data_IF_759879972649
#
_entry.id   IF_759879972649
#
_cell.length_a   1.000
_cell.length_b   1.000
_cell.length_c   1.000
_cell.angle_alpha   90.00
_cell.angle_beta   90.00
_cell.angle_gamma   90.00
#
_symmetry.space_group_name_H-M   'P 1'
#
loop_
_entity.id
_entity.type
_entity.pdbx_description
1 polymer ?
#
# COMPACT_ATOMS: atom_id res chain seq x y z
N UNK A 1 -14.28 -41.04 -34.21
CA UNK A 1 -15.02 -39.96 -33.26
C UNK A 1 -14.38 -40.43 -32.25
N UNK A 2 -13.27 -39.90 -31.33
CA UNK A 2 -13.45 -39.84 -29.83
C UNK A 2 -13.36 -38.99 -28.94
N UNK A 3 -14.19 -39.47 -28.14
CA UNK A 3 -14.94 -38.64 -27.27
C UNK A 3 -14.11 -38.02 -25.97
N UNK A 4 -13.09 -37.49 -26.35
CA UNK A 4 -12.04 -36.93 -25.00
C UNK A 4 -12.90 -36.14 -24.25
N UNK A 5 -13.41 -37.23 -23.33
CA UNK A 5 -14.34 -36.13 -22.32
C UNK A 5 -13.15 -35.86 -21.45
N UNK A 6 -13.24 -34.44 -21.39
CA UNK A 6 -12.03 -33.95 -20.14
C UNK A 6 -12.00 -34.62 -18.54
N UNK A 7 -10.89 -35.66 -18.46
CA UNK A 7 -10.80 -36.58 -17.62
C UNK A 7 -11.10 -35.33 -15.83
N UNK A 8 -12.51 -36.24 -15.33
CA UNK A 8 -12.86 -35.63 -13.89
C UNK A 8 -11.96 -35.08 -13.01
N UNK A 9 -10.63 -35.57 -13.26
CA UNK A 9 -9.34 -35.14 -12.72
C UNK A 9 -8.83 -33.10 -12.73
N UNK A 10 -9.09 -32.77 -14.26
CA UNK A 10 -9.32 -31.14 -14.83
C UNK A 10 -11.04 -30.80 -13.75
N UNK A 11 -11.63 -31.52 -13.71
CA UNK A 11 -12.62 -31.29 -13.19
C UNK A 11 -12.52 -30.99 -11.26
N UNK A 12 -12.05 -32.01 -10.83
CA UNK A 12 -11.80 -32.11 -9.65
C UNK A 12 -10.56 -30.64 -9.00
N UNK A 13 -9.61 -30.60 -9.81
CA UNK A 13 -8.50 -29.23 -9.95
C UNK A 13 -9.85 -27.84 -10.51
N UNK A 14 -11.05 -27.97 -9.80
CA UNK A 14 -11.74 -26.76 -10.72
C UNK A 14 -11.56 -25.53 -9.89
N UNK A 15 -11.80 -24.62 -10.32
CA UNK A 15 -12.18 -23.18 -9.70
C UNK A 15 -12.89 -22.97 -8.46
N UNK A 16 -13.78 -24.06 -8.56
CA UNK A 16 -14.70 -23.90 -7.20
C UNK A 16 -14.27 -24.79 -5.90
N UNK A 17 -13.26 -25.76 -5.53
CA UNK A 17 -12.04 -26.08 -5.08
C UNK A 17 -11.22 -25.09 -4.70
N UNK A 18 -10.48 -23.96 -5.21
CA UNK A 18 -9.49 -22.85 -4.93
C UNK A 18 -9.96 -21.78 -4.92
N UNK A 19 -11.61 -21.45 -4.87
CA UNK A 19 -12.22 -20.31 -4.46
C UNK A 19 -12.94 -20.61 -3.39
N UNK A 20 -13.25 -21.45 -2.91
CA UNK A 20 -13.28 -22.20 -1.77
C UNK A 20 -12.21 -21.81 -0.32
N UNK A 21 -11.08 -22.96 -1.11
CA UNK A 21 -10.77 -23.18 -0.41
C UNK A 21 -9.51 -21.80 0.23
N UNK A 22 -8.91 -21.22 -0.76
CA UNK A 22 -8.16 -20.10 -0.18
C UNK A 22 -8.92 -19.03 0.64
N UNK A 23 -10.56 -19.14 0.19
CA UNK A 23 -11.33 -17.86 0.90
C UNK A 23 -11.61 -18.25 2.48
N UNK A 24 -11.86 -19.53 3.07
CA UNK A 24 -12.04 -19.92 4.09
C UNK A 24 -10.72 -20.30 4.68
N UNK A 25 -10.10 -20.81 4.15
CA UNK A 25 -8.42 -20.84 4.52
C UNK A 25 -8.09 -19.68 5.78
N UNK A 26 -8.02 -18.67 4.34
CA UNK A 26 -7.28 -17.55 5.01
C UNK A 26 -8.14 -16.88 5.44
N UNK A 27 -9.38 -16.27 5.44
CA UNK A 27 -9.93 -15.79 6.37
C UNK A 27 -10.18 -16.43 7.72
N UNK A 28 -10.24 -17.82 7.78
CA UNK A 28 -10.25 -18.53 9.22
C UNK A 28 -8.75 -18.26 9.95
N UNK A 29 -7.50 -18.18 8.75
CA UNK A 29 -6.45 -17.97 9.72
C UNK A 29 -6.33 -16.63 10.35
N UNK A 30 -6.67 -15.99 9.47
CA UNK A 30 -6.62 -14.33 9.78
C UNK A 30 -7.51 -14.14 11.04
N UNK A 31 -8.78 -14.60 10.97
CA UNK A 31 -9.67 -14.20 12.17
C UNK A 31 -9.11 -15.00 13.54
N UNK A 32 -8.42 -16.19 13.71
CA UNK A 32 -8.25 -16.86 14.52
C UNK A 32 -6.82 -15.94 15.14
N UNK A 33 -6.02 -15.62 14.00
CA UNK A 33 -4.99 -14.65 14.51
C UNK A 33 -5.21 -13.40 15.26
N UNK A 34 -6.61 -12.54 14.64
CA UNK A 34 -7.01 -11.53 15.68
C UNK A 34 -7.53 -11.76 16.81
N UNK A 35 -8.45 -12.89 17.07
CA UNK A 35 -9.42 -12.92 18.20
C UNK A 35 -8.38 -13.59 19.00
N UNK A 36 -7.09 -14.71 18.86
CA UNK A 36 -6.47 -15.03 19.75
C UNK A 36 -5.30 -14.86 19.80
N UNK A 37 -4.64 -13.74 19.15
CA UNK A 37 -3.40 -13.74 19.17
C UNK A 37 -3.51 -12.27 19.18
N UNK A 38 -3.50 -11.68 18.14
CA UNK A 38 -3.59 -9.42 18.04
C UNK A 38 -4.32 -9.18 19.31
N UNK A 39 -6.04 -9.35 19.49
CA UNK A 39 -6.77 -8.54 20.12
C UNK A 39 -6.35 -8.41 20.98
N UNK A 40 -6.54 -9.31 22.08
CA UNK A 40 -6.19 -9.96 23.57
C UNK A 40 -4.67 -9.11 23.95
N UNK A 41 -3.60 -9.02 22.93
CA UNK A 41 -2.36 -8.74 23.04
C UNK A 41 -2.18 -7.28 22.98
N UNK A 42 -2.30 -6.46 21.93
CA UNK A 42 -2.39 -5.30 21.60
C UNK A 42 -3.42 -4.11 21.25
N UNK A 43 -4.52 -5.17 21.42
CA UNK A 43 -5.77 -4.25 20.97
C UNK A 43 -6.13 -3.19 22.67
N UNK A 44 -5.62 -3.99 24.10
CA UNK A 44 -5.89 -2.75 24.83
C UNK A 44 -4.44 -1.57 25.21
N UNK A 45 -3.67 -1.89 24.71
CA UNK A 45 -2.46 -1.21 25.25
C UNK A 45 -2.89 -0.09 23.75
N UNK A 46 -3.01 -0.22 22.65
CA UNK A 46 -3.98 0.57 21.59
C UNK A 46 -4.67 1.35 22.43
N UNK A 47 -5.85 0.67 22.85
CA UNK A 47 -7.11 1.67 23.21
C UNK A 47 -6.77 2.27 24.51
N UNK A 48 -6.05 2.15 25.41
CA UNK A 48 -4.67 2.70 26.90
C UNK A 48 -3.99 3.91 25.90
N UNK A 49 -3.17 3.56 24.87
CA UNK A 49 -2.59 4.74 24.05
C UNK A 49 -3.39 5.57 23.74
N UNK A 50 -4.77 5.58 22.94
CA UNK A 50 -5.49 6.35 22.78
C UNK A 50 -6.51 7.28 23.62
N UNK A 51 -6.83 6.57 25.09
CA UNK A 51 -7.39 7.13 25.79
C UNK A 51 -6.10 8.22 26.65
N UNK A 52 -5.10 8.16 26.72
CA UNK A 52 -4.15 8.71 27.20
C UNK A 52 -3.20 10.19 26.21
N UNK A 53 -3.89 9.67 25.10
CA UNK A 53 -3.63 10.86 24.00
C UNK A 53 -2.37 10.67 23.74
N UNK A 54 -1.82 9.44 23.98
CA UNK A 54 -0.61 9.18 23.15
C UNK A 54 -0.64 8.53 21.72
N UNK A 55 -1.95 7.90 21.20
CA UNK A 55 -2.34 7.79 19.78
C UNK A 55 -3.27 8.15 19.23
N UNK A 56 -2.92 8.89 18.06
CA UNK A 56 -4.61 9.50 17.68
C UNK A 56 -5.82 8.41 17.67
N UNK A 57 -6.95 8.63 17.77
CA UNK A 57 -8.05 7.80 17.42
C UNK A 57 -8.20 7.03 16.38
N UNK A 58 -7.64 7.58 15.30
CA UNK A 58 -7.62 6.92 13.47
C UNK A 58 -7.37 5.81 13.67
N UNK A 59 -6.00 5.33 14.77
CA UNK A 59 -5.24 3.94 14.56
C UNK A 59 -6.12 3.02 15.73
N UNK A 60 -7.04 3.23 16.03
CA UNK A 60 -7.98 2.54 16.90
C UNK A 60 -8.91 2.31 15.83
N UNK A 61 -9.64 3.16 14.72
CA UNK A 61 -10.46 3.27 13.60
C UNK A 61 -9.88 2.42 12.65
N UNK A 62 -8.54 2.22 12.58
CA UNK A 62 -8.24 0.96 11.35
C UNK A 62 -7.91 -0.05 11.65
N UNK A 63 -7.46 -0.30 13.33
CA UNK A 63 -7.59 -1.73 13.37
C UNK A 63 -8.78 -2.25 13.89
N UNK A 64 -9.67 -1.61 14.50
CA UNK A 64 -11.05 -2.28 14.43
C UNK A 64 -11.07 -2.26 12.83
N UNK A 65 -11.16 -1.35 11.51
CA UNK A 65 -11.42 -1.99 10.10
C UNK A 65 -10.99 -2.82 9.92
N UNK A 66 -9.77 -3.39 9.93
CA UNK A 66 -9.12 -4.54 9.65
C UNK A 66 -9.46 -5.87 10.30
N UNK A 67 -10.19 -5.63 11.38
CA UNK A 67 -10.74 -6.83 11.94
C UNK A 67 -12.04 -7.14 11.47
N UNK A 68 -12.76 -6.06 11.18
CA UNK A 68 -14.16 -6.05 10.77
C UNK A 68 -13.75 -6.76 9.16
N UNK A 69 -13.65 -6.35 8.43
CA UNK A 69 -13.23 -6.13 6.72
C UNK A 69 -13.61 -7.59 7.15
N UNK A 70 -12.20 -8.91 7.06
CA UNK A 70 -12.74 -10.30 7.17
C UNK A 70 -14.06 -10.69 7.33
N UNK A 71 -14.26 -10.49 8.69
CA UNK A 71 -15.50 -10.68 9.52
C UNK A 71 -16.59 -10.58 8.61
N UNK A 72 -16.89 -9.59 8.01
CA UNK A 72 -18.05 -8.91 6.58
C UNK A 72 -17.82 -9.85 5.60
N UNK A 73 -16.45 -9.95 4.83
CA UNK A 73 -16.53 -11.28 4.33
C UNK A 73 -16.76 -12.30 4.26
N UNK A 74 -16.54 -13.10 5.57
CA UNK A 74 -17.21 -14.50 5.72
C UNK A 74 -18.82 -14.26 5.92
N UNK A 75 -19.32 -13.27 6.92
CA UNK A 75 -20.71 -13.17 6.74
C UNK A 75 -21.18 -13.11 4.93
N UNK A 76 -20.64 -11.99 4.39
CA UNK A 76 -21.38 -12.12 2.94
C UNK A 76 -21.02 -13.73 2.25
N UNK A 77 -20.03 -14.26 2.80
CA UNK A 77 -19.68 -15.69 2.40
C UNK A 77 -20.76 -16.58 3.20
N UNK A 78 -20.84 -16.48 3.91
CA UNK A 78 -21.57 -17.87 4.73
C UNK A 78 -23.06 -17.45 4.19
N UNK A 79 -23.61 -16.10 4.10
CA UNK A 79 -25.03 -15.99 3.29
C UNK A 79 -25.08 -15.62 1.85
N UNK A 80 -24.65 -14.48 1.00
CA UNK A 80 -25.14 -14.20 -0.42
C UNK A 80 -24.29 -15.06 -0.97
N UNK A 81 -22.77 -15.08 -1.08
CA UNK A 81 -22.14 -15.80 -1.84
C UNK A 81 -21.99 -17.45 -1.38
N UNK A 82 -22.33 -17.70 -0.52
CA UNK A 82 -22.35 -19.66 -0.21
C UNK A 82 -22.39 -20.75 -1.27
N UNK A 83 -22.68 -20.21 -2.48
CA UNK A 83 -22.49 -21.41 -3.58
C UNK A 83 -21.68 -20.67 -4.97
N UNK A 84 -21.56 -19.73 -4.60
CA UNK A 84 -20.80 -19.02 -5.47
C UNK A 84 -19.60 -18.94 -5.51
N UNK A 85 -18.24 -20.18 -5.67
CA UNK A 85 -16.72 -20.10 -5.33
C UNK A 85 -16.51 -19.16 -6.24
N UNK A 86 -16.79 -18.97 -7.20
CA UNK A 86 -15.56 -18.15 -8.39
C UNK A 86 -15.99 -16.71 -7.08
N UNK A 87 -16.75 -16.19 -6.82
CA UNK A 87 -17.60 -14.66 -6.15
C UNK A 87 -16.85 -14.63 -4.98
N UNK A 88 -16.65 -15.53 -4.47
CA UNK A 88 -15.68 -15.80 -2.94
C UNK A 88 -14.21 -15.22 -3.28
N UNK A 89 -13.79 -16.40 -4.41
CA UNK A 89 -12.08 -15.56 -4.49
C UNK A 89 -12.12 -14.35 -5.29
N UNK A 90 -13.36 -13.09 -5.72
CA UNK A 90 -13.07 -12.14 -6.16
C UNK A 90 -13.32 -11.22 -4.76
N UNK A 91 -14.01 -12.00 -4.07
CA UNK A 91 -14.38 -11.46 -2.88
C UNK A 91 -12.91 -10.79 -2.06
N UNK A 92 -12.41 -12.06 -1.90
CA UNK A 92 -11.18 -12.45 -1.07
C UNK A 92 -9.87 -11.71 -1.92
N UNK A 93 -9.59 -11.92 -3.07
CA UNK A 93 -8.64 -11.12 -3.95
C UNK A 93 -8.57 -10.00 -4.56
N UNK A 94 -9.97 -9.75 -4.69
CA UNK A 94 -10.49 -8.54 -5.66
C UNK A 94 -10.28 -7.21 -4.51
N UNK A 95 -11.43 -7.72 -3.50
CA UNK A 95 -12.01 -6.34 -2.53
C UNK A 95 -11.47 -6.67 -1.40
N UNK A 96 -11.28 -7.71 -0.59
CA UNK A 96 -11.06 -7.71 0.52
C UNK A 96 -9.60 -7.52 0.70
N UNK A 97 -8.64 -7.79 0.37
CA UNK A 97 -7.17 -8.46 0.46
C UNK A 97 -6.39 -6.83 0.07
N UNK A 98 -6.73 -6.49 -1.35
CA UNK A 98 -6.82 -5.32 -1.54
C UNK A 98 -7.09 -3.80 -0.58
N UNK A 99 -8.38 -4.12 -0.07
CA UNK A 99 -8.68 -3.11 1.11
C UNK A 99 -7.81 -3.22 2.22
N UNK A 100 -7.63 -4.56 2.77
CA UNK A 100 -6.31 -4.40 3.66
C UNK A 100 -5.17 -3.95 3.63
N UNK A 101 -4.78 -4.19 2.40
CA UNK A 101 -3.56 -3.96 1.68
C UNK A 101 -3.37 -2.00 2.07
N UNK A 102 -4.27 -1.58 1.53
CA UNK A 102 -4.48 0.16 1.40
C UNK A 102 -4.53 0.38 2.67
N UNK A 103 -5.56 -0.48 3.71
CA UNK A 103 -5.51 0.14 4.80
C UNK A 103 -4.38 0.11 5.54
N UNK A 104 -3.31 -1.09 5.49
CA UNK A 104 -1.97 -1.08 6.12
C UNK A 104 -0.93 -0.09 5.72
N UNK A 105 -1.01 0.60 3.93
CA UNK A 105 -0.03 1.17 3.66
C UNK A 105 -0.29 2.38 4.45
N UNK A 106 -2.00 2.49 4.35
CA UNK A 106 -2.27 4.17 5.39
C UNK A 106 -1.68 3.77 6.95
N UNK A 107 -1.51 2.93 7.41
CA UNK A 107 -1.69 2.74 8.88
C UNK A 107 0.08 2.79 8.64
N UNK A 108 0.99 2.10 7.94
CA UNK A 108 2.40 2.19 8.16
C UNK A 108 3.19 2.58 7.15
N UNK A 109 2.82 3.16 6.22
CA UNK A 109 3.25 4.02 4.99
C UNK A 109 3.53 4.99 5.12
N UNK A 110 1.64 5.27 4.60
CA UNK A 110 1.64 7.05 4.38
C UNK A 110 1.12 7.37 5.64
N UNK A 111 2.06 8.01 6.32
CA UNK A 111 1.77 8.88 7.48
C UNK A 111 0.84 9.88 7.90
N UNK A 112 1.51 10.96 6.89
CA UNK A 112 0.62 12.19 6.10
C UNK A 112 0.29 11.75 4.84
N UNK A 113 -1.02 11.71 4.44
CA UNK A 113 -1.68 11.81 2.92
C UNK A 113 -1.12 13.09 2.11
N UNK A 114 -0.45 13.05 0.80
CA UNK A 114 -0.48 14.41 0.36
C UNK A 114 -1.59 14.32 -0.38
N UNK A 115 -1.96 15.51 -1.07
CA UNK A 115 -2.89 15.70 -2.15
C UNK A 115 -3.30 14.36 -3.08
N UNK A 116 -2.05 14.06 -3.74
CA UNK A 116 -2.22 13.19 -4.88
C UNK A 116 -2.00 11.58 -4.12
N UNK A 117 -1.62 11.02 -2.88
CA UNK A 117 -1.68 9.99 -2.34
C UNK A 117 -3.51 10.39 -1.73
N UNK A 118 -3.99 10.88 -1.73
CA UNK A 118 -5.35 11.10 -1.28
C UNK A 118 -6.57 10.84 -2.66
N UNK A 119 -5.83 11.31 -3.70
CA UNK A 119 -6.60 10.84 -4.50
C UNK A 119 -6.44 9.53 -5.23
N UNK A 120 -4.93 8.87 -4.80
CA UNK A 120 -5.02 7.37 -5.33
C UNK A 120 -5.93 6.85 -4.61
N UNK A 121 -5.68 6.68 -3.46
CA UNK A 121 -6.32 6.40 -2.34
C UNK A 121 -8.04 6.28 -2.44
N UNK A 122 -8.62 7.68 -2.93
CA UNK A 122 -9.73 7.42 -3.43
C UNK A 122 -10.60 6.85 -4.46
N UNK A 123 -9.56 6.97 -5.40
CA UNK A 123 -9.53 6.26 -6.64
C UNK A 123 -9.48 4.83 -6.50
N UNK A 124 -8.87 4.36 -6.50
CA UNK A 124 -8.86 2.71 -5.22
C UNK A 124 -10.09 2.25 -4.55
N UNK A 125 -10.81 3.10 -3.66
CA UNK A 125 -11.98 2.86 -3.10
C UNK A 125 -12.72 2.93 -3.39
N UNK A 126 -13.07 3.92 -4.60
CA UNK A 126 -14.34 3.80 -5.92
C UNK A 126 -13.97 2.76 -7.01
N UNK A 127 -12.96 2.35 -7.23
CA UNK A 127 -12.72 1.02 -8.06
C UNK A 127 -13.41 -0.35 -7.14
N UNK A 128 -12.75 -0.25 -5.73
CA UNK A 128 -13.14 -1.40 -4.82
C UNK A 128 -14.63 -0.83 -4.71
N UNK A 129 -15.59 -0.24 -4.39
CA UNK A 129 -16.43 -0.64 -4.16
C UNK A 129 -17.69 -0.53 -5.16
N UNK A 130 -17.17 -0.13 -6.96
CA UNK A 130 -17.90 -0.82 -7.81
C UNK A 130 -17.54 -2.26 -8.13
N UNK A 131 -16.49 -2.93 -7.84
CA UNK A 131 -16.28 -4.16 -7.96
C UNK A 131 -17.15 -5.00 -6.93
N UNK A 132 -17.30 -4.17 -5.39
CA UNK A 132 -18.25 -4.90 -5.12
C UNK A 132 -19.64 -5.18 -5.06
N UNK A 133 -20.08 -3.70 -5.52
CA UNK A 133 -21.61 -3.57 -6.33
C UNK A 133 -21.88 -4.94 -7.23
N UNK A 134 -20.84 -5.09 -8.19
CA UNK A 134 -20.61 -5.56 -9.32
C UNK A 134 -21.19 -7.02 -8.83
N UNK A 135 -20.43 -7.84 -7.49
CA UNK A 135 -20.47 -8.63 -6.66
C UNK A 135 -21.74 -8.73 -6.59
N UNK A 136 -22.76 -8.27 -5.64
CA UNK A 136 -23.53 -8.29 -5.08
C UNK A 136 -24.93 -7.90 -6.04
N UNK A 137 -24.97 -7.58 -6.69
CA UNK A 137 -25.83 -7.00 -7.25
C UNK A 137 -26.24 -8.06 -8.82
N UNK A 138 -26.82 -8.89 -8.26
CA UNK A 138 -27.22 -10.08 -9.64
C UNK A 138 -27.94 -9.91 -10.96
N UNK A 139 -28.79 -8.18 -10.70
CA UNK A 139 -29.06 -7.50 -12.03
C UNK A 139 -28.63 -6.84 -12.70
N UNK A 140 -26.72 -7.01 -12.45
CA UNK A 140 -26.00 -5.33 -13.00
C UNK A 140 -26.21 -5.50 -14.37
N UNK A 141 -26.37 -6.63 -14.92
CA UNK A 141 -25.97 -6.16 -16.24
C UNK A 141 -27.52 -6.04 -16.69
N UNK A 142 -28.84 -5.97 -16.25
CA UNK A 142 -29.87 -5.45 -16.14
C UNK A 142 -30.49 -3.98 -16.04
N UNK A 143 -29.59 -3.57 -15.51
CA UNK A 143 -29.58 -1.89 -15.28
C UNK A 143 -29.29 -1.14 -16.35
N UNK A 144 -29.63 0.14 -16.33
CA UNK A 144 -29.96 1.24 -17.00
C UNK A 144 -28.68 1.97 -17.62
N UNK A 145 -28.44 2.52 -19.04
CA UNK A 145 -27.04 3.18 -19.55
C UNK A 145 -26.17 3.80 -18.44
N UNK A 146 -26.61 4.81 -17.31
CA UNK A 146 -26.13 5.55 -16.64
C UNK A 146 -25.42 4.73 -15.61
N UNK A 147 -25.72 3.91 -15.35
CA UNK A 147 -25.32 2.44 -14.02
C UNK A 147 -24.04 1.44 -15.06
N UNK A 148 -24.50 1.99 -16.28
CA UNK A 148 -23.41 0.66 -16.95
C UNK A 148 -22.44 1.73 -17.45
N UNK A 149 -22.55 3.12 -17.73
CA UNK A 149 -21.46 3.75 -17.72
C UNK A 149 -20.28 4.54 -16.09
N UNK A 150 -21.26 4.10 -15.41
CA UNK A 150 -20.54 4.39 -14.20
C UNK A 150 -19.68 3.15 -13.78
N UNK A 151 -20.52 2.21 -13.95
CA UNK A 151 -19.86 1.03 -13.08
C UNK A 151 -18.41 0.53 -14.46
N UNK A 152 -19.04 0.89 -15.80
CA UNK A 152 -17.36 0.84 -16.42
C UNK A 152 -15.90 2.21 -16.07
N UNK A 153 -16.76 3.02 -15.69
CA UNK A 153 -16.09 4.18 -15.13
C UNK A 153 -15.20 3.66 -13.85
N UNK A 154 -15.72 2.86 -12.66
CA UNK A 154 -15.34 2.48 -11.63
C UNK A 154 -14.62 0.91 -11.74
N UNK A 155 -14.78 0.28 -13.07
CA UNK A 155 -13.54 -1.05 -13.08
C UNK A 155 -12.48 -0.44 -13.89
N UNK A 156 -12.66 -0.07 -14.81
CA UNK A 156 -11.66 1.31 -15.20
C UNK A 156 -10.30 1.52 -14.14
N UNK A 157 -11.16 2.16 -13.46
CA UNK A 157 -10.00 2.79 -12.32
C UNK A 157 -9.41 1.70 -11.31
N UNK A 158 -9.68 0.86 -11.10
CA UNK A 158 -9.76 -0.48 -10.49
C UNK A 158 -8.81 -1.29 -11.29
N UNK A 159 -9.26 -1.58 -12.69
CA UNK A 159 -7.99 -1.90 -13.56
C UNK A 159 -6.81 -1.12 -13.59
N UNK A 160 -6.67 0.24 -13.80
CA UNK A 160 -5.39 1.26 -13.61
C UNK A 160 -4.54 0.99 -12.21
N UNK A 161 -5.71 0.71 -11.19
CA UNK A 161 -4.86 0.85 -9.79
C UNK A 161 -4.51 -0.15 -9.73
N UNK A 162 -5.15 -1.12 -10.53
CA UNK A 162 -4.53 -3.03 -9.88
C UNK A 162 -3.54 -3.02 -10.77
N UNK A 163 -3.05 -2.82 -11.95
CA UNK A 163 -1.89 -2.85 -12.66
C UNK A 163 -0.85 -2.20 -12.07
N UNK A 164 -1.36 -0.56 -11.78
CA UNK A 164 0.03 0.52 -11.54
C UNK A 164 0.52 -0.38 -9.55
N UNK A 165 -0.34 -0.74 -8.58
CA UNK A 165 -0.18 -1.58 -7.67
C UNK A 165 0.84 -3.14 -7.74
N UNK A 166 0.17 -4.13 -9.00
CA UNK A 166 0.76 -4.80 -9.35
C UNK A 166 2.61 -4.84 -10.38
N UNK A 167 2.94 -3.62 -10.73
CA UNK A 167 3.97 -3.10 -11.25
C UNK A 167 4.93 -2.37 -10.06
N UNK A 168 4.07 -2.09 -9.45
CA UNK A 168 4.90 -1.88 -7.86
C UNK A 168 5.53 -3.25 -7.39
N UNK A 169 4.59 -3.58 -6.64
CA UNK A 169 5.30 -4.36 -5.89
C UNK A 169 6.06 -5.92 -6.64
N UNK A 170 6.11 -5.80 -8.19
CA UNK A 170 6.85 -6.80 -8.97
C UNK A 170 8.75 -6.69 -8.70
N UNK A 171 8.60 -5.02 -8.30
CA UNK A 171 9.80 -4.39 -8.02
C UNK A 171 10.49 -5.44 -6.58
N UNK A 172 9.42 -5.64 -6.17
CA UNK A 172 9.76 -6.70 -4.09
C UNK A 172 9.56 -7.74 -4.94
N UNK A 173 8.38 -8.35 -5.23
CA UNK A 173 8.24 -10.03 -5.56
C UNK A 173 9.41 -10.75 -6.57
N UNK A 174 10.01 -10.06 -7.32
CA UNK A 174 10.67 -10.51 -8.12
C UNK A 174 12.22 -10.81 -7.37
N UNK A 175 12.94 -10.38 -6.90
CA UNK A 175 13.81 -10.39 -6.05
C UNK A 175 13.88 -11.27 -5.01
N UNK A 176 12.62 -11.09 -4.05
CA UNK A 176 12.40 -11.48 -2.41
C UNK A 176 12.00 -13.07 -3.31
N UNK A 177 11.36 -13.45 -3.82
CA UNK A 177 11.13 -14.92 -4.76
C UNK A 177 12.48 -15.62 -5.23
N UNK A 178 13.16 -14.45 -5.47
CA UNK A 178 14.69 -14.96 -5.83
C UNK A 178 15.22 -15.91 -4.17
N UNK A 179 15.85 -14.46 -3.62
CA UNK A 179 15.96 -14.72 -1.81
C UNK A 179 15.39 -15.64 -0.92
N UNK A 180 13.78 -16.01 -1.34
CA UNK A 180 13.27 -17.07 -0.64
C UNK A 180 13.57 -18.37 -1.25
N UNK A 181 13.70 -18.91 -2.24
CA UNK A 181 14.17 -19.88 -3.19
C UNK A 181 15.35 -20.45 -2.79
N UNK A 182 15.80 -19.37 -3.36
CA UNK A 182 17.58 -19.45 -2.51
C UNK A 182 17.89 -19.93 -0.82
N UNK A 183 17.04 -19.05 0.08
CA UNK A 183 16.98 -19.68 1.59
C UNK A 183 15.99 -20.96 1.60
N UNK A 184 15.13 -21.25 0.84
CA UNK A 184 14.19 -22.46 1.04
C UNK A 184 15.71 -23.76 0.37
N UNK A 185 16.50 -23.37 -0.26
CA UNK A 185 17.60 -24.31 -1.15
C UNK A 185 18.57 -24.92 0.17
N UNK A 186 18.77 -23.93 0.30
CA UNK A 186 19.51 -23.32 2.09
C UNK A 186 19.77 -24.24 2.79
N UNK A 187 18.06 -24.21 3.34
CA UNK A 187 17.00 -24.93 4.62
C UNK A 187 17.06 -26.12 4.33
N UNK A 188 16.68 -26.35 2.92
CA UNK A 188 16.75 -27.71 2.71
C UNK A 188 18.11 -28.73 2.90
N UNK A 189 19.25 -28.07 2.34
CA UNK A 189 20.50 -28.25 2.22
C UNK A 189 20.57 -29.00 3.72
N UNK A 190 20.19 -28.22 4.69
CA UNK A 190 21.00 -28.29 6.57
C UNK A 190 19.80 -28.31 6.95
N UNK A 191 18.74 -29.29 6.10
CA UNK A 191 17.67 -29.65 7.39
C UNK A 191 17.99 -30.81 8.22
N UNK A 192 18.91 -31.51 8.14
CA UNK A 192 19.53 -32.83 9.23
C UNK A 192 20.05 -31.93 10.48
N UNK A 193 20.93 -30.68 10.08
CA UNK A 193 20.96 -29.55 11.47
C UNK A 193 19.86 -29.02 12.12
N UNK A 194 18.88 -28.76 11.41
CA UNK A 194 17.54 -27.84 11.64
C UNK A 194 17.08 -28.80 12.62
N UNK A 195 16.51 -30.33 11.97
CA UNK A 195 15.85 -31.26 12.84
C UNK A 195 16.63 -31.58 14.24
N UNK A 196 17.98 -31.69 14.01
CA UNK A 196 18.95 -31.75 14.95
C UNK A 196 18.67 -30.79 16.11
N UNK A 197 18.75 -29.67 16.34
CA UNK A 197 18.57 -28.34 16.78
C UNK A 197 17.03 -28.08 17.31
N UNK A 198 16.03 -28.72 16.43
CA UNK A 198 14.60 -28.77 17.07
C UNK A 198 14.39 -29.83 18.29
N UNK A 199 15.06 -31.09 17.39
CA UNK A 199 14.82 -31.77 18.80
C UNK A 199 15.68 -31.76 19.91
N UNK A 200 16.83 -30.92 19.94
CA UNK A 200 17.42 -30.92 21.42
C UNK A 200 16.32 -29.47 22.41
N UNK A 201 16.01 -28.68 21.33
CA UNK A 201 15.05 -27.36 21.91
C UNK A 201 14.08 -27.92 22.57
N UNK A 202 13.07 -28.95 22.23
CA UNK A 202 12.33 -29.66 22.49
C UNK A 202 12.65 -30.84 23.50
N UNK A 203 13.58 -31.13 23.73
CA UNK A 203 14.14 -31.96 24.62
C UNK A 203 14.33 -30.80 26.05
N UNK A 204 14.88 -29.83 25.52
CA UNK A 204 15.77 -28.90 26.64
C UNK A 204 14.12 -28.53 27.27
N UNK A 205 14.95 -28.44 29.44
CA UNK A 205 13.58 -28.03 29.80
C UNK A 205 13.82 -26.78 29.59
N UNK A 206 14.14 -25.73 29.42
CA UNK A 206 13.88 -24.35 29.47
C UNK A 206 12.90 -24.35 28.50
N UNK A 207 12.85 -24.92 27.29
CA UNK A 207 12.30 -24.70 26.57
C UNK A 207 10.43 -24.87 26.75
N UNK A 208 10.12 -25.68 27.46
CA UNK A 208 9.07 -26.31 28.50
C UNK A 208 8.23 -25.23 29.47
N UNK A 209 9.61 -24.76 29.92
CA UNK A 209 9.29 -23.38 30.80
C UNK A 209 9.02 -22.16 30.77
N UNK A 210 9.62 -22.08 29.51
CA UNK A 210 9.80 -20.77 28.69
C UNK A 210 8.39 -20.62 28.32
N UNK A 211 7.93 -22.10 26.92
CA UNK A 211 6.44 -21.93 26.70
C UNK A 211 5.38 -21.94 27.61
N UNK A 212 5.73 -22.09 28.92
CA UNK A 212 4.35 -22.28 30.20
C UNK A 212 4.66 -21.15 30.37
N UNK A 213 5.77 -20.31 30.45
CA UNK A 213 5.86 -18.80 30.82
C UNK A 213 5.16 -17.65 29.84
N UNK A 214 5.04 -18.27 28.69
CA UNK A 214 4.55 -17.40 27.78
C UNK A 214 3.63 -17.76 26.63
N UNK A 215 2.51 -18.74 27.63
CA UNK A 215 1.47 -19.84 26.54
C UNK A 215 0.66 -18.54 25.80
N UNK A 216 0.55 -17.82 26.26
CA UNK A 216 -0.63 -16.90 26.03
C UNK A 216 -0.14 -15.84 24.66
N UNK A 217 1.71 -16.10 24.06
CA UNK A 217 2.10 -15.72 22.89
C UNK A 217 1.64 -17.44 22.03
N UNK A 218 1.35 -18.38 22.66
CA UNK A 218 1.43 -19.21 21.53
C UNK A 218 0.30 -19.09 20.55
N UNK A 219 -0.74 -19.07 20.81
CA UNK A 219 -1.68 -18.41 19.44
C UNK A 219 -1.16 -17.19 18.55
N UNK A 220 -0.93 -16.30 19.27
CA UNK A 220 0.13 -15.04 18.55
C UNK A 220 1.37 -16.31 17.82
N UNK A 221 1.74 -16.90 17.89
CA UNK A 221 3.19 -17.37 17.27
C UNK A 221 2.63 -18.60 16.54
N UNK A 222 1.60 -19.22 16.59
CA UNK A 222 0.94 -20.22 15.59
C UNK A 222 0.17 -19.89 14.41
N UNK A 223 -1.14 -18.98 14.99
CA UNK A 223 -1.77 -18.55 13.93
C UNK A 223 -0.70 -16.92 12.73
N UNK A 224 -0.08 -16.01 13.70
CA UNK A 224 1.24 -15.51 13.27
C UNK A 224 1.74 -15.90 12.18
N UNK A 225 2.74 -17.18 12.34
CA UNK A 225 3.15 -18.20 11.55
C UNK A 225 2.80 -18.83 10.33
N UNK A 226 1.23 -19.13 10.18
CA UNK A 226 0.62 -19.51 9.35
C UNK A 226 0.17 -18.79 8.62
N UNK A 227 -0.12 -17.23 9.39
CA UNK A 227 -0.64 -16.41 8.24
C UNK A 227 0.26 -15.52 7.65
N UNK A 228 1.88 -15.06 8.42
CA UNK A 228 2.80 -15.26 7.93
C UNK A 228 3.08 -16.45 6.34
N UNK A 229 3.31 -17.48 6.87
CA UNK A 229 3.82 -18.62 5.64
C UNK A 229 2.61 -18.40 4.23
N UNK A 230 1.17 -18.30 4.21
CA UNK A 230 0.45 -17.91 4.12
C UNK A 230 0.24 -16.51 2.96
N UNK A 231 0.90 -15.40 3.69
CA UNK A 231 0.93 -14.36 3.21
C UNK A 231 1.76 -14.40 2.49
N UNK A 232 2.77 -14.87 3.04
CA UNK A 232 4.13 -15.47 1.53
C UNK A 232 4.17 -15.63 0.19
N UNK A 233 2.89 -16.42 -0.04
CA UNK A 233 2.44 -17.22 -0.81
C UNK A 233 1.87 -16.23 -1.45
N UNK A 234 0.84 -15.32 -0.78
CA UNK A 234 -0.11 -14.69 -1.61
C UNK A 234 0.84 -13.67 -1.94
N UNK A 235 1.79 -13.22 -1.61
CA UNK A 235 2.50 -11.71 -1.90
C UNK A 235 2.77 -11.84 -3.57
N UNK A 236 3.66 -13.03 -3.31
CA UNK A 236 4.08 -13.44 -4.95
C UNK A 236 2.72 -13.70 -5.76
N UNK A 237 1.37 -14.48 -5.57
CA UNK A 237 0.19 -14.95 -6.66
C UNK A 237 -0.74 -13.74 -6.92
N UNK A 238 -0.59 -12.45 -5.67
CA UNK A 238 -1.85 -11.80 -5.32
C UNK A 238 -1.56 -10.42 -6.38
N UNK A 239 -0.32 -10.37 -6.64
CA UNK A 239 -0.05 -9.25 -8.41
C UNK A 239 -0.69 -9.28 -9.56
N UNK A 240 -0.57 -10.83 -10.07
CA UNK A 240 -0.98 -11.48 -10.95
C UNK A 240 -2.63 -12.15 -11.05
N UNK A 241 -2.99 -12.46 -9.95
CA UNK A 241 -4.33 -12.83 -9.56
C UNK A 241 -5.44 -11.62 -9.60
N UNK A 242 -4.77 -10.14 -8.90
CA UNK A 242 -5.64 -9.19 -8.79
C UNK A 242 -5.75 -8.75 -10.46
N UNK A 243 -4.93 -8.52 -10.59
CA UNK A 243 -4.61 -8.21 -12.45
C UNK A 243 -5.70 -8.73 -13.49
N UNK A 244 -5.29 -10.14 -13.20
CA UNK A 244 -5.98 -10.91 -13.91
C UNK A 244 -7.96 -10.77 -13.29
N UNK A 245 -8.33 -10.69 -12.40
CA UNK A 245 -9.28 -10.35 -11.74
C UNK A 245 -9.72 -9.26 -12.58
N UNK A 246 -8.99 -8.59 -12.47
CA UNK A 246 -10.07 -6.92 -12.31
C UNK A 246 -9.71 -7.10 -14.00
N UNK A 247 -8.65 -7.20 -14.76
CA UNK A 247 -8.94 -7.16 -16.37
C UNK A 247 -10.16 -7.56 -16.59
N UNK A 248 -10.58 -9.50 -16.17
CA UNK A 248 -11.78 -9.98 -16.70
C UNK A 248 -13.14 -8.98 -16.36
N UNK A 249 -12.73 -8.59 -14.96
CA UNK A 249 -14.19 -7.83 -14.62
C UNK A 249 -14.52 -6.71 -15.58
N UNK A 250 -13.01 -5.42 -15.94
CA UNK A 250 -13.40 -4.53 -16.83
C UNK A 250 -13.80 -5.23 -18.51
N UNK A 251 -13.28 -6.26 -18.78
CA UNK A 251 -13.78 -6.71 -20.05
C UNK A 251 -15.15 -6.92 -20.17
N UNK A 252 -15.64 -7.79 -19.09
CA UNK A 252 -17.53 -8.06 -18.92
C UNK A 252 -17.82 -6.25 -19.14
N UNK A 253 -17.77 -5.47 -17.81
CA UNK A 253 -18.13 -4.15 -18.48
C UNK A 253 -18.17 -3.73 -19.44
N UNK A 254 -17.11 -3.56 -20.05
CA UNK A 254 -17.05 -3.12 -21.73
C UNK A 254 -17.89 -3.75 -22.63
N UNK A 255 -17.86 -4.96 -22.36
CA UNK A 255 -19.22 -5.57 -23.42
C UNK A 255 -20.09 -5.00 -22.90
N UNK A 256 -20.74 -5.47 -21.80
CA UNK A 256 -22.33 -5.03 -21.08
C UNK A 256 -22.41 -3.29 -21.75
N UNK A 257 -21.60 -2.55 -21.11
CA UNK A 257 -21.44 -0.79 -21.76
C UNK A 257 -21.65 -0.93 -23.64
N UNK A 258 -20.57 -1.44 -24.55
CA UNK A 258 -21.25 -1.15 -25.58
C UNK A 258 -22.45 -1.61 -26.19
N UNK A 259 -23.22 -2.82 -25.24
CA UNK A 259 -24.13 -3.29 -25.99
C UNK A 259 -25.58 -1.95 -25.37
N UNK A 260 -25.36 -1.28 -24.03
CA UNK A 260 -26.17 -0.50 -23.54
C UNK A 260 -25.68 1.18 -23.91
N UNK A 261 -24.72 1.56 -24.20
CA UNK A 261 -24.27 2.81 -25.11
C UNK A 261 -23.76 2.57 -26.29
N UNK A 262 -22.86 1.84 -27.24
CA UNK A 262 -23.10 1.46 -27.97
C UNK A 262 -21.55 1.79 -28.40
N UNK A 263 -20.64 1.84 -29.23
CA UNK A 263 -19.36 1.85 -28.91
C UNK A 263 -18.86 2.64 -29.17
N UNK A 264 -18.91 4.29 -29.39
CA UNK A 264 -18.36 5.26 -29.12
C UNK A 264 -18.34 5.62 -27.66
N UNK A 265 -19.47 5.57 -27.16
CA UNK A 265 -19.88 5.83 -25.84
C UNK A 265 -18.91 5.11 -24.86
N UNK A 266 -19.36 3.72 -24.95
CA UNK A 266 -18.35 3.22 -24.38
C UNK A 266 -16.78 2.80 -24.09
N UNK A 267 -16.40 3.50 -25.27
CA UNK A 267 -14.89 3.64 -25.59
C UNK A 267 -14.45 5.13 -24.58
N UNK A 268 -15.29 6.04 -25.15
CA UNK A 268 -15.39 7.20 -23.92
C UNK A 268 -14.88 7.37 -22.80
N UNK A 269 -15.91 6.59 -22.14
CA UNK A 269 -15.89 6.14 -20.83
C UNK A 269 -14.56 6.02 -20.16
N UNK A 270 -13.58 5.05 -20.42
CA UNK A 270 -11.94 4.83 -19.76
C UNK A 270 -11.35 5.95 -20.07
N UNK A 271 -11.32 6.54 -21.44
CA UNK A 271 -10.38 7.82 -21.97
C UNK A 271 -10.83 8.66 -21.33
N UNK A 272 -11.98 9.08 -20.74
CA UNK A 272 -11.95 10.20 -20.03
C UNK A 272 -12.12 9.96 -18.63
N UNK A 273 -11.96 8.90 -18.01
CA UNK A 273 -11.54 8.30 -16.76
C UNK A 273 -9.64 8.62 -16.60
N UNK A 274 -8.95 7.90 -17.62
CA UNK A 274 -7.49 7.90 -17.86
C UNK A 274 -7.22 9.01 -17.53
N UNK A 275 -7.33 10.13 -18.80
CA UNK A 275 -7.11 11.65 -19.02
C UNK A 275 -7.60 12.60 -17.60
N UNK A 276 -8.80 12.08 -17.27
CA UNK A 276 -9.06 12.87 -15.98
C UNK A 276 -8.18 12.45 -14.76
N UNK A 277 -8.30 11.36 -14.14
CA UNK A 277 -7.73 10.57 -13.37
C UNK A 277 -5.91 10.39 -13.68
N UNK A 278 -5.58 10.85 -14.85
CA UNK A 278 -4.33 11.06 -14.84
C UNK A 278 -3.52 12.03 -14.92
N UNK A 279 -4.77 13.43 -15.15
CA UNK A 279 -4.13 14.56 -15.50
C UNK A 279 -4.69 15.08 -14.05
N UNK A 280 -5.71 14.86 -12.82
CA UNK A 280 -5.55 15.14 -11.97
C UNK A 280 -3.94 14.89 -10.79
N UNK A 281 -3.59 13.56 -11.10
CA UNK A 281 -2.62 12.87 -10.25
C UNK A 281 -1.28 13.73 -11.07
N UNK A 282 -1.11 13.98 -11.95
CA UNK A 282 -0.18 14.61 -12.31
C UNK A 282 0.49 16.01 -11.76
N UNK A 283 -1.08 17.04 -12.03
CA UNK A 283 -1.14 18.00 -11.28
C UNK A 283 -0.83 17.87 -9.74
N UNK A 284 -2.05 17.11 -9.29
CA UNK A 284 -1.60 17.00 -7.45
C UNK A 284 -0.52 16.33 -7.22
N UNK A 285 0.53 15.63 -7.82
CA UNK A 285 1.81 15.46 -7.77
C UNK A 285 3.15 16.09 -8.01
N UNK A 286 2.73 17.62 -8.64
CA UNK A 286 3.70 18.62 -8.37
C UNK A 286 4.17 19.32 -6.87
N UNK A 287 5.04 18.67 -6.70
CA UNK A 287 5.97 19.43 -5.03
C UNK A 287 6.29 21.22 -5.17
N UNK A 288 5.85 22.06 -4.45
CA UNK A 288 5.86 23.13 -4.22
C UNK A 288 7.67 23.41 -3.71
N UNK A 289 8.45 23.18 -3.08
CA UNK A 289 9.50 23.19 -2.29
C UNK A 289 10.57 24.09 -3.47
N UNK A 290 10.77 22.83 -4.58
CA UNK A 290 11.49 23.59 -5.56
C UNK A 290 11.82 25.22 -5.94
N UNK A 291 10.39 25.33 -6.02
CA UNK A 291 9.90 26.94 -6.64
C UNK A 291 9.64 28.17 -5.07
N UNK A 292 10.06 27.53 -4.15
CA UNK A 292 10.23 28.41 -3.22
C UNK A 292 11.55 28.47 -2.58
N UNK A 293 12.09 27.31 -2.73
CA UNK A 293 13.81 27.12 -2.78
C UNK A 293 14.00 28.56 -3.48
N UNK A 294 14.08 28.09 -4.95
CA UNK A 294 14.66 29.06 -5.72
C UNK A 294 13.79 30.66 -5.62
N UNK A 295 13.01 30.54 -5.22
CA UNK A 295 12.54 32.18 -5.11
C UNK A 295 12.80 32.93 -3.68
N UNK A 296 14.12 31.92 -2.56
CA UNK A 296 14.51 32.44 -1.90
C UNK A 296 16.39 32.38 -1.68
N UNK A 297 16.68 31.59 -2.79
CA UNK A 297 18.35 31.29 -3.10
C UNK A 297 18.71 32.53 -3.36
N UNK A 298 18.11 33.97 -3.45
CA UNK A 298 19.47 35.07 -3.00
C UNK A 298 18.46 36.32 -2.47
N UNK A 299 18.71 37.12 -1.64
CA UNK A 299 17.98 38.54 -1.27
C UNK A 299 17.72 39.19 -1.83
N UNK A 300 16.35 39.79 -1.77
CA UNK A 300 16.38 41.00 -2.43
C UNK A 300 17.04 41.84 -2.74
N UNK A 301 17.33 42.01 -4.15
CA UNK A 301 18.25 43.69 -4.13
C UNK A 301 17.76 44.77 -4.08
N UNK A 302 16.53 44.73 -4.33
CA UNK A 302 15.48 46.18 -4.28
C UNK A 302 14.33 45.96 -3.70
N UNK A 303 13.81 46.80 -3.21
CA UNK A 303 12.08 47.11 -2.47
C UNK A 303 11.44 46.50 -3.86
N UNK A 304 11.70 46.41 -4.89
CA UNK A 304 10.45 46.29 -6.07
C UNK A 304 10.24 44.36 -5.94
N UNK A 305 12.05 43.68 -5.74
CA UNK A 305 11.75 42.54 -6.00
C UNK A 305 11.39 42.19 -4.47
N UNK A 306 11.83 42.41 -3.11
CA UNK A 306 10.60 42.07 -1.86
C UNK A 306 9.50 42.11 -2.16
N UNK A 307 8.97 43.34 -2.85
CA UNK A 307 7.77 43.03 -2.61
C UNK A 307 6.90 42.12 -3.67
N UNK A 308 7.74 41.88 -4.79
CA UNK A 308 7.54 40.47 -5.29
C UNK A 308 7.13 39.51 -4.92
N UNK A 309 8.49 38.76 -4.15
CA UNK A 309 8.69 37.67 -3.43
C UNK A 309 7.51 38.03 -2.11
N UNK A 310 7.00 39.10 -1.33
CA UNK A 310 5.82 39.39 -0.97
C UNK A 310 4.41 38.57 -1.37
N UNK A 311 4.43 39.14 -2.64
CA UNK A 311 3.38 39.04 -3.69
C UNK A 311 3.37 37.42 -4.05
N UNK A 312 4.21 36.99 -3.65
CA UNK A 312 3.96 34.93 -3.74
C UNK A 312 4.56 34.83 -2.35
N UNK A 313 4.17 35.08 -1.21
CA UNK A 313 4.02 34.45 0.35
C UNK A 313 3.61 33.00 0.55
N UNK A 314 2.26 32.97 -0.35
CA UNK A 314 1.82 31.45 0.12
C UNK A 314 2.30 30.55 -0.54
N UNK A 315 2.56 30.56 -1.56
CA UNK A 315 3.67 29.74 -2.64
C UNK A 315 4.90 29.49 -2.29
N UNK A 316 5.48 30.69 -1.40
CA UNK A 316 6.83 30.49 -0.45
C UNK A 316 6.32 29.38 0.67
N UNK A 317 5.50 29.79 1.34
CA UNK A 317 5.26 29.01 2.25
C UNK A 317 4.73 27.93 2.41
N UNK A 318 3.72 27.90 1.45
CA UNK A 318 3.05 26.22 0.83
C UNK A 318 4.84 25.50 0.70
N UNK A 319 5.73 25.71 0.39
CA UNK A 319 7.03 25.53 -0.46
C UNK A 319 7.89 24.58 0.48
N UNK A 320 7.95 26.14 1.56
CA UNK A 320 8.55 25.66 3.07
C UNK A 320 7.85 24.65 3.91
N UNK A 321 6.73 23.90 4.05
CA UNK A 321 6.12 23.55 4.52
C UNK A 321 6.21 22.24 4.26
N UNK A 322 6.26 22.18 2.75
CA UNK A 322 6.17 20.85 2.03
C UNK A 322 7.85 20.30 2.52
N UNK A 323 8.81 20.73 2.16
CA UNK A 323 9.58 20.60 2.61
C UNK A 323 10.18 20.07 4.33
N UNK A 324 9.70 20.75 4.99
CA UNK A 324 9.64 20.87 6.59
C UNK A 324 9.13 19.83 6.79
N UNK A 325 8.05 19.37 6.63
CA UNK A 325 7.00 18.38 6.44
C UNK A 325 7.28 16.84 5.78
N UNK A 326 8.33 16.85 5.39
CA UNK A 326 8.84 16.14 3.78
C UNK A 326 9.35 14.61 4.74
N UNK A 327 9.43 14.51 5.78
CA UNK A 327 9.36 13.01 6.67
C UNK A 327 8.20 12.23 7.08
N UNK A 328 7.49 13.36 7.29
CA UNK A 328 5.93 12.81 7.38
C UNK A 328 4.85 12.69 6.63
N UNK A 329 5.19 12.78 4.99
CA UNK A 329 4.64 13.23 3.79
C UNK A 329 5.06 11.95 2.91
N UNK A 330 6.37 12.20 2.91
CA UNK A 330 7.24 11.31 1.67
C UNK A 330 7.81 9.90 2.60
N UNK A 331 7.95 8.43 1.89
CA UNK A 331 8.80 7.70 2.36
C UNK A 331 9.83 7.60 2.08
N UNK A 332 10.85 8.24 1.02
CA UNK A 332 12.00 8.45 0.63
C UNK A 332 12.11 9.67 -0.57
N UNK A 333 13.28 9.81 -0.64
CA UNK A 333 13.89 10.89 -1.34
C UNK A 333 13.98 10.21 -3.07
N UNK A 334 13.84 11.42 -4.21
CA UNK A 334 14.06 10.02 -5.66
C UNK A 334 15.92 10.53 -5.37
N UNK A 335 16.38 9.40 -6.22
CA UNK A 335 17.68 9.02 -5.72
C UNK A 335 18.18 8.49 -4.79
N UNK A 336 17.23 8.22 -4.03
CA UNK A 336 17.56 7.89 -2.25
C UNK A 336 16.67 6.62 -1.85
N UNK A 337 16.75 5.93 -2.69
CA UNK A 337 15.68 4.48 -2.62
C UNK A 337 16.31 3.36 -3.04
N UNK A 338 17.86 3.46 -2.20
CA UNK A 338 19.01 2.34 -2.15
C UNK A 338 18.68 1.28 -1.88
N UNK A 339 17.51 0.85 -1.21
CA UNK A 339 17.20 -0.43 -0.77
C UNK A 339 16.78 -1.35 -1.94
N UNK A 340 16.32 -0.67 -2.44
CA UNK A 340 15.30 -1.09 -4.17
C UNK A 340 16.81 -1.80 -4.96
N UNK A 341 17.66 -0.65 -5.08
CA UNK A 341 19.13 -1.06 -5.79
C UNK A 341 19.70 -2.20 -4.93
N UNK A 342 19.80 -2.41 -3.70
CA UNK A 342 20.58 -3.35 -3.08
C UNK A 342 20.01 -4.76 -2.78
N UNK A 343 18.35 -4.60 -2.73
CA UNK A 343 17.86 -5.62 -3.20
C UNK A 343 17.76 -6.34 -4.23
N UNK A 344 18.26 -5.75 -5.97
CA UNK A 344 18.36 -6.33 -7.30
C UNK A 344 19.90 -6.43 -7.05
N UNK A 345 20.68 -5.96 -6.56
CA UNK A 345 22.55 -6.21 -6.55
C UNK A 345 22.37 -7.78 -5.78
N UNK A 346 22.07 -8.07 -4.70
CA UNK A 346 21.96 -9.21 -3.90
C UNK A 346 21.11 -10.57 -3.96
N UNK A 347 19.81 -9.83 -4.87
CA UNK A 347 19.29 -11.13 -5.14
C UNK A 347 19.88 -12.16 -6.35
N UNK A 348 20.14 -10.98 -7.57
CA UNK A 348 20.87 -11.31 -8.86
C UNK A 348 22.27 -11.21 -8.75
N UNK A 349 23.02 -10.44 -8.03
CA UNK A 349 24.39 -10.60 -7.98
C UNK A 349 25.01 -9.81 -8.80
N UNK A 350 23.97 -8.96 -8.98
CA UNK A 350 24.47 -8.02 -10.16
C UNK A 350 25.33 -6.43 -10.10
N UNK A 351 25.99 -5.89 -11.02
CA UNK A 351 26.70 -4.98 -10.17
C UNK A 351 26.09 -3.54 -9.90
N UNK A 352 26.20 -2.41 -8.89
CA UNK A 352 25.60 -1.43 -8.40
C UNK A 352 24.90 -0.66 -9.50
N UNK A 353 25.32 -0.02 -10.03
CA UNK A 353 24.95 0.32 -11.54
C UNK A 353 24.07 -0.21 -12.23
N UNK A 354 24.14 -1.45 -12.59
CA UNK A 354 22.72 -1.99 -13.30
C UNK A 354 21.68 -1.91 -12.39
N UNK A 355 22.28 -2.07 -11.09
CA UNK A 355 20.59 -1.88 -10.46
C UNK A 355 20.31 -0.99 -9.78
N UNK A 356 21.25 0.50 -10.11
CA UNK A 356 21.11 2.08 -10.37
C UNK A 356 19.69 2.02 -11.10
N UNK A 357 19.92 1.35 -12.63
CA UNK A 357 18.91 1.64 -13.54
C UNK A 357 17.43 1.03 -12.93
N UNK A 358 17.81 -0.12 -11.97
CA UNK A 358 16.12 -0.76 -11.89
C UNK A 358 15.60 0.70 -10.52
N UNK A 359 16.15 0.82 -9.82
CA UNK A 359 15.49 2.11 -8.79
C UNK A 359 15.70 3.05 -9.26
N UNK A 360 15.75 3.81 -10.71
CA UNK A 360 15.40 4.84 -11.64
C UNK A 360 14.06 4.24 -11.93
N UNK A 361 13.72 3.07 -12.38
CA UNK A 361 12.72 2.77 -12.73
C UNK A 361 11.63 2.80 -11.74
N UNK A 362 11.69 2.16 -10.74
CA UNK A 362 11.30 2.39 -9.28
C UNK A 362 10.33 3.35 -8.76
N UNK A 363 11.57 4.66 -9.39
CA UNK A 363 11.29 6.00 -8.53
C UNK A 363 10.39 6.39 -9.70
N UNK A 364 10.24 5.91 -11.20
CA UNK A 364 9.52 6.63 -11.97
C UNK A 364 8.15 5.93 -12.00
N UNK A 365 7.56 4.56 -11.12
CA UNK A 365 6.58 3.87 -10.82
C UNK A 365 6.00 5.07 -9.33
N UNK A 366 6.91 5.07 -8.20
CA UNK A 366 6.55 5.41 -6.92
C UNK A 366 7.04 7.24 -6.82
N UNK A 367 6.57 7.54 -7.74
CA UNK A 367 6.98 9.12 -8.14
C UNK A 367 5.69 9.99 -6.60
N UNK A 368 4.60 9.50 -6.53
CA UNK A 368 3.64 10.28 -5.52
C UNK A 368 4.05 9.95 -4.33
N UNK A 369 4.89 8.56 -3.80
CA UNK A 369 5.42 8.75 -2.70
C UNK A 369 6.89 8.94 -1.92
N UNK A 370 7.51 9.81 -3.25
CA UNK A 370 8.70 10.11 -3.19
C UNK A 370 8.77 11.49 -3.04
N UNK A 371 9.55 12.20 -2.27
CA UNK A 371 10.09 13.90 -2.50
C UNK A 371 10.87 13.52 -3.35
N UNK A 372 10.56 15.25 -4.22
CA UNK A 372 12.09 15.62 -5.05
C UNK A 372 12.80 16.30 -4.23
N UNK A 373 14.04 16.23 -4.25
CA UNK A 373 14.94 17.04 -3.28
C UNK A 373 15.50 18.15 -4.24
N UNK A 374 15.17 19.06 -4.10
CA UNK A 374 15.78 20.61 -4.14
C UNK A 374 17.42 20.71 -4.99
N UNK A 375 18.61 19.86 -3.54
CA UNK A 375 19.54 19.64 -3.80
C UNK A 375 19.90 18.11 -4.37
N UNK A 376 21.13 18.26 -5.53
CA UNK A 376 21.06 16.96 -5.72
C UNK A 376 21.78 16.33 -4.80
N UNK A 377 21.07 14.77 -4.96
CA UNK A 377 21.65 13.54 -4.01
C UNK A 377 23.20 13.47 -3.77
N UNK A 378 23.86 13.85 -2.82
CA UNK A 378 25.25 12.70 -2.74
C UNK A 378 25.40 11.29 -2.99
N UNK A 379 25.59 10.89 -3.86
CA UNK A 379 25.41 9.36 -4.51
C UNK A 379 26.76 8.44 -2.80
N UNK A 380 27.42 9.38 -2.10
CA UNK A 380 28.16 8.22 -1.27
C UNK A 380 28.00 8.94 -0.34
N UNK A 381 27.40 9.54 -0.08
CA UNK A 381 27.58 10.12 2.02
C UNK A 381 26.49 8.19 2.27
N UNK A 382 27.36 7.75 3.50
CA UNK A 382 26.74 6.99 3.83
C UNK A 382 25.76 6.82 4.78
N UNK A 383 24.69 7.58 4.21
CA UNK A 383 23.24 7.96 5.20
C UNK A 383 22.06 7.97 4.10
N UNK A 384 21.06 7.01 4.40
CA UNK A 384 19.81 6.70 3.94
C UNK A 384 18.90 8.22 4.06
N UNK A 385 18.11 8.94 3.01
CA UNK A 385 17.21 9.64 3.18
C UNK A 385 18.34 11.11 3.68
N UNK A 386 19.17 11.64 2.93
CA UNK A 386 19.70 12.99 3.27
C UNK A 386 18.91 14.22 2.84
N UNK A 387 18.25 14.04 1.54
CA UNK A 387 17.37 15.10 1.71
C UNK A 387 16.19 15.41 2.77
N UNK A 388 15.55 14.31 3.04
CA UNK A 388 14.60 14.39 4.46
C UNK A 388 15.56 14.64 6.18
N UNK A 389 16.58 14.70 5.69
CA UNK A 389 17.08 15.71 7.17
C UNK A 389 17.66 16.69 7.00
N UNK A 390 17.94 17.60 5.91
CA UNK A 390 18.85 18.30 5.48
C UNK A 390 17.97 19.16 5.58
N UNK A 391 17.03 19.43 4.09
CA UNK A 391 15.88 20.52 3.72
C UNK A 391 14.74 20.08 4.07
N UNK A 392 14.38 19.75 5.50
CA UNK A 392 13.58 20.03 6.71
C UNK A 392 14.21 21.31 7.40
N UNK A 393 15.74 21.17 7.67
CA UNK A 393 16.01 22.09 9.08
C UNK A 393 16.63 23.40 7.85
N UNK A 394 16.89 23.33 6.39
CA UNK A 394 16.65 24.87 5.83
C UNK A 394 15.76 25.35 5.21
N UNK A 395 14.77 24.07 5.29
CA UNK A 395 13.48 25.07 4.71
C UNK A 395 12.73 26.35 6.09
N UNK A 396 13.31 25.52 7.39
CA UNK A 396 12.88 26.23 8.56
C UNK A 396 13.54 27.44 8.88
N UNK A 397 14.94 27.28 8.36
CA UNK A 397 15.61 29.10 8.73
C UNK A 397 15.35 29.65 7.43
N UNK A 398 15.03 29.31 6.27
CA UNK A 398 14.57 30.07 4.76
C UNK A 398 13.23 30.54 5.57
N UNK A 399 11.99 29.90 6.37
CA UNK A 399 10.70 30.21 6.63
C UNK A 399 11.29 31.13 7.91
N UNK A 400 11.88 31.36 8.60
CA UNK A 400 11.75 32.34 9.72
C UNK A 400 12.71 33.41 9.31
N UNK A 401 13.86 33.41 8.17
CA UNK A 401 14.45 34.86 7.33
C UNK A 401 13.52 35.58 6.57
N UNK A 402 12.31 34.74 6.13
CA UNK A 402 11.58 35.58 5.27
C UNK A 402 10.12 35.90 6.14
N UNK A 403 9.84 35.25 7.06
CA UNK A 403 8.65 35.71 7.66
C UNK A 403 8.73 36.25 9.18
N UNK A 404 9.82 36.15 9.58
CA UNK A 404 10.41 36.63 10.81
C UNK A 404 9.83 36.26 11.70
N UNK A 405 9.55 34.83 11.67
CA UNK A 405 8.74 33.76 12.75
C UNK A 405 9.50 32.68 12.41
N UNK A 406 9.69 31.47 13.48
CA UNK A 406 9.06 30.33 13.46
C UNK A 406 8.81 29.51 12.76
N UNK A 407 9.12 28.42 12.19
CA UNK A 407 8.05 27.56 11.25
C UNK A 407 7.12 27.09 12.16
N UNK A 408 7.35 26.25 13.06
CA UNK A 408 6.91 25.58 14.17
C UNK A 408 5.71 26.18 14.65
N UNK A 409 5.95 27.90 15.25
CA UNK A 409 5.58 28.47 15.40
C UNK A 409 4.32 28.78 15.20
N UNK A 410 4.53 29.26 13.40
CA UNK A 410 3.29 30.10 12.67
C UNK A 410 2.36 29.18 11.82
N UNK A 411 3.25 27.98 11.76
CA UNK A 411 2.03 26.40 11.32
C UNK A 411 1.73 25.69 11.94
N UNK A 412 1.92 25.82 13.58
CA UNK A 412 1.65 25.23 14.58
C UNK A 412 0.59 23.82 14.09
N UNK A 413 -0.22 24.51 13.09
CA UNK A 413 -1.60 23.44 13.45
C UNK A 413 -1.16 22.01 12.52
N UNK A 414 -0.63 22.41 11.62
CA UNK A 414 -0.02 21.88 10.12
C UNK A 414 0.76 20.44 10.92
N UNK A 415 2.30 21.18 11.24
CA UNK A 415 3.20 20.55 12.26
C UNK A 415 2.58 19.54 13.30
N UNK A 416 1.69 19.91 14.12
CA UNK A 416 0.94 19.34 14.73
C UNK A 416 0.15 18.22 14.38
N UNK A 417 -0.80 18.47 13.38
CA UNK A 417 -1.29 16.94 12.54
C UNK A 417 -0.44 16.10 12.01
N UNK A 418 0.80 16.88 11.11
CA UNK A 418 1.50 15.76 10.27
C UNK A 418 2.51 15.06 11.70
N UNK A 419 2.54 15.23 12.72
CA UNK A 419 3.62 14.18 14.24
C UNK A 419 2.40 13.54 13.96
N UNK A 420 0.89 13.99 14.60
CA UNK A 420 0.11 13.25 15.43
C UNK A 420 -0.52 12.17 13.95
N UNK A 421 0.02 12.69 12.61
CA UNK A 421 -0.61 11.40 11.51
C UNK A 421 0.34 10.14 11.63
N UNK A 422 1.61 10.22 12.86
CA UNK A 422 2.55 8.83 12.68
C UNK A 422 2.38 7.92 14.07
N UNK A 423 2.68 6.66 14.11
CA UNK A 423 2.64 6.17 14.80
C UNK A 423 3.51 5.96 15.70
N UNK A 424 4.52 7.02 15.89
CA UNK A 424 5.66 7.33 16.66
C UNK A 424 5.74 7.83 18.07
N UNK A 425 5.25 6.71 19.00
CA UNK A 425 5.11 7.17 20.41
C UNK A 425 6.59 7.80 20.88
N UNK A 426 7.56 7.82 20.21
CA UNK A 426 8.53 8.82 21.23
C UNK A 426 8.76 10.18 20.33
N UNK A 427 7.95 10.67 19.18
CA UNK A 427 8.17 11.51 18.62
C UNK A 427 6.88 12.20 19.05
N UNK A 428 5.93 12.17 20.32
CA UNK A 428 4.97 13.43 20.66
C UNK A 428 5.20 14.06 22.37
N UNK A 429 5.05 14.97 21.71
CA UNK A 429 5.81 16.16 22.39
C UNK A 429 5.48 15.95 23.68
#
# INVERSE_FOLDING_TARGET
MTDTSPSKFRRFVTASFWGYGLFWSWNLIFLAFMAFGFAPQLLPNLINSVRTTQAPPEFLLYALLMTLIPLAAVVLGLTTLRREPRKLLVLGYGVEGPLLLLLLARFFVVRQATAAISLTLALAGLGLLTLLWQLLDRKINERGPWASALRLAGLTLMLILGVYAAVWLAFYVVPLTTLVVESLLHFLGEMSQHLRELYQALTSPTFWRDLLLNWQLLPLMVFGGLLAAYSGTLLVALPIAVTVIYARAWLAGLATARARLGRPLAALVPVAVLLLGGGLLLLLNRQPQGKAFALLAQPPASPIEAQALLNRQDEIRAGLLNAYLAPQRYISAVGEVRHVRDLYAEAFNIPSDQAGRVQALYESVAQPLLYQPVEPIQPNAGWDNQALQREPAQAAELYESFFDRPLVEAERPAVVAAVRATWNVDAAP
#
